data_IF_706533542679
#
_entry.id   IF_706533542679
#
_cell.length_a   1.000
_cell.length_b   1.000
_cell.length_c   1.000
_cell.angle_alpha   90.00
_cell.angle_beta   90.00
_cell.angle_gamma   90.00
#
_symmetry.space_group_name_H-M   'P 1'
#
loop_
_entity.id
_entity.type
_entity.pdbx_description
1 polymer ?
#
# COMPACT_ATOMS: atom_id res chain seq x y z
N UNK A 1 0.14 4.94 0.43
CA UNK A 1 -1.34 4.37 0.95
C UNK A 1 -1.65 4.14 2.16
N UNK A 2 -2.22 4.66 3.09
CA UNK A 2 -2.31 4.04 4.64
C UNK A 2 -3.59 3.34 5.10
N UNK A 3 -3.84 2.27 5.13
CA UNK A 3 -4.95 1.71 5.86
C UNK A 3 -5.04 1.93 7.21
N UNK A 4 -6.30 2.44 7.45
CA UNK A 4 -6.76 2.95 8.84
C UNK A 4 -7.90 1.79 9.22
N UNK A 5 -7.55 0.66 10.17
CA UNK A 5 -7.98 -0.46 11.05
C UNK A 5 -9.15 -0.03 11.93
N UNK A 6 -9.95 -0.63 12.69
CA UNK A 6 -10.68 -0.37 14.02
C UNK A 6 -11.01 -1.77 14.13
N UNK A 7 -10.31 -2.22 15.81
CA UNK A 7 -10.85 -3.27 16.32
C UNK A 7 -12.14 -3.06 17.16
N UNK A 8 -13.17 -3.39 16.84
CA UNK A 8 -14.27 -3.34 17.94
C UNK A 8 -14.40 -4.19 18.62
N UNK A 9 -15.24 -4.78 19.73
CA UNK A 9 -15.23 -5.03 20.80
C UNK A 9 -16.13 -6.83 20.17
N UNK A 10 -16.18 -6.97 19.13
CA UNK A 10 -16.41 -8.07 17.96
C UNK A 10 -15.65 -8.74 17.27
N UNK A 11 -14.25 -8.42 17.27
CA UNK A 11 -13.48 -9.02 16.05
C UNK A 11 -13.41 -8.46 15.12
N UNK A 12 -14.42 -7.89 14.69
CA UNK A 12 -14.21 -7.48 12.82
C UNK A 12 -13.23 -6.24 12.93
N UNK A 13 -12.13 -6.45 12.27
CA UNK A 13 -11.84 -5.23 11.58
C UNK A 13 -12.56 -4.54 10.83
N UNK A 14 -12.79 -3.17 10.86
CA UNK A 14 -13.53 -2.53 9.62
C UNK A 14 -12.37 -1.53 9.07
N UNK A 15 -12.05 -1.88 8.04
CA UNK A 15 -11.17 -0.01 6.94
C UNK A 15 -12.01 0.92 7.58
N UNK A 16 -11.78 1.38 7.88
CA UNK A 16 -11.92 3.56 7.90
C UNK A 16 -11.75 4.29 7.15
N UNK A 17 -10.65 4.19 6.72
CA UNK A 17 -10.12 4.98 5.39
C UNK A 17 -8.96 4.13 4.83
N UNK A 18 -8.84 4.52 3.62
CA UNK A 18 -7.52 4.23 2.88
C UNK A 18 -6.87 5.94 2.55
N UNK A 19 -5.88 6.59 2.71
CA UNK A 19 -5.33 7.46 2.20
C UNK A 19 -4.57 7.24 1.57
N UNK A 20 -4.48 7.95 0.35
CA UNK A 20 -3.85 7.97 -1.08
C UNK A 20 -3.56 9.08 -1.53
N UNK A 21 -3.56 10.00 -0.97
CA UNK A 21 -3.50 11.78 -1.34
C UNK A 21 -2.78 11.81 0.09
N UNK A 22 -2.51 13.32 0.05
CA UNK A 22 -2.21 14.70 1.21
C UNK A 22 -3.94 15.01 1.71
N UNK A 23 -4.87 14.55 1.29
CA UNK A 23 -6.05 15.19 1.93
C UNK A 23 -5.62 14.87 3.37
N UNK A 24 -6.32 15.42 4.31
CA UNK A 24 -6.85 15.29 5.61
C UNK A 24 -8.20 14.30 6.34
N UNK A 25 -8.20 12.75 6.21
CA UNK A 25 -9.01 12.14 6.94
C UNK A 25 -9.37 12.27 8.25
N UNK A 26 -10.82 12.56 8.45
CA UNK A 26 -11.26 12.85 9.70
C UNK A 26 -11.66 11.41 10.31
N UNK A 27 -10.79 10.74 11.03
CA UNK A 27 -11.04 9.24 12.00
C UNK A 27 -12.19 9.18 13.00
N UNK A 28 -11.94 10.56 13.93
CA UNK A 28 -12.60 10.40 14.89
C UNK A 28 -13.40 11.84 15.03
N UNK A 29 -14.54 12.03 15.31
CA UNK A 29 -14.97 13.11 15.79
C UNK A 29 -14.82 13.79 16.95
N UNK A 30 -14.26 15.43 17.31
CA UNK A 30 -14.49 15.83 18.57
C UNK A 30 -15.57 15.38 19.47
N UNK A 31 -16.02 16.47 20.78
CA UNK A 31 -16.97 16.07 21.53
C UNK A 31 -17.31 17.52 21.14
N UNK A 32 -18.69 18.10 21.84
CA UNK A 32 -19.57 19.04 21.99
C UNK A 32 -19.04 19.63 23.00
N UNK A 33 -18.19 21.09 22.97
CA UNK A 33 -17.93 21.42 24.03
C UNK A 33 -19.24 22.16 25.20
N UNK A 34 -19.06 21.82 26.73
CA UNK A 34 -20.22 22.07 27.55
C UNK A 34 -20.18 24.24 27.61
N UNK A 35 -21.63 24.32 27.83
CA UNK A 35 -21.47 25.84 28.59
C UNK A 35 -21.29 25.90 30.16
N UNK A 36 -20.35 27.13 29.84
CA UNK A 36 -19.91 27.98 31.09
C UNK A 36 -21.18 27.94 32.59
N UNK A 37 -20.74 28.98 33.24
CA UNK A 37 -21.81 29.35 34.23
C UNK A 37 -22.29 30.63 33.72
N UNK A 38 -21.78 31.87 33.04
CA UNK A 38 -21.66 32.78 31.83
C UNK A 38 -22.85 32.17 31.16
N UNK A 39 -22.80 31.34 30.60
CA UNK A 39 -24.21 30.93 29.67
C UNK A 39 -25.50 31.10 30.50
N UNK A 40 -25.17 30.88 31.23
CA UNK A 40 -26.84 30.69 32.32
C UNK A 40 -26.97 31.88 32.95
N UNK A 41 -26.30 32.73 32.86
CA UNK A 41 -26.50 34.34 33.37
C UNK A 41 -27.70 35.41 33.26
N UNK A 42 -28.48 35.22 34.16
CA UNK A 42 -29.88 36.37 33.49
C UNK A 42 -29.92 37.84 34.89
N UNK A 43 -30.91 38.68 34.81
CA UNK A 43 -30.52 40.09 35.15
C UNK A 43 -30.66 39.29 36.98
N UNK A 44 -31.46 38.62 37.15
CA UNK A 44 -32.10 38.41 38.12
C UNK A 44 -31.06 37.54 39.30
N UNK A 45 -30.20 36.87 37.99
CA UNK A 45 -29.14 35.68 39.18
C UNK A 45 -27.61 35.80 38.01
N UNK A 46 -26.71 36.77 38.18
CA UNK A 46 -25.79 37.37 37.59
C UNK A 46 -24.57 36.23 37.99
N UNK A 47 -25.09 35.07 39.08
CA UNK A 47 -23.29 34.57 39.21
C UNK A 47 -24.08 32.78 39.19
N UNK A 48 -24.66 32.24 38.24
CA UNK A 48 -25.56 30.85 38.46
C UNK A 48 -23.59 30.07 39.07
N UNK A 49 -24.08 29.15 39.41
CA UNK A 49 -23.27 28.33 40.68
C UNK A 49 -23.52 26.83 39.75
N UNK A 50 -24.34 26.78 38.30
CA UNK A 50 -23.96 25.30 37.30
C UNK A 50 -23.24 25.59 36.06
N UNK A 51 -23.11 24.80 35.77
CA UNK A 51 -22.89 24.60 34.27
C UNK A 51 -23.01 23.01 33.36
N UNK A 52 -23.13 23.14 32.10
CA UNK A 52 -23.52 22.24 31.69
C UNK A 52 -22.56 21.42 31.03
N UNK A 53 -22.38 19.97 31.36
CA UNK A 53 -21.23 19.48 30.54
C UNK A 53 -21.29 18.97 29.34
N UNK A 54 -19.92 18.99 28.83
CA UNK A 54 -19.56 18.65 27.29
C UNK A 54 -20.17 17.05 27.25
N UNK A 55 -20.58 17.06 25.97
CA UNK A 55 -20.71 15.17 25.12
C UNK A 55 -19.00 14.70 25.01
N UNK A 56 -18.71 13.85 25.36
CA UNK A 56 -17.22 12.89 24.67
C UNK A 56 -17.32 13.04 23.84
N UNK A 57 -15.98 12.85 23.01
CA UNK A 57 -15.58 12.68 21.41
C UNK A 57 -15.59 11.17 21.37
N UNK A 58 -15.69 10.41 19.78
CA UNK A 58 -15.78 9.81 19.63
C UNK A 58 -13.92 8.77 19.95
N UNK A 59 -13.70 7.77 20.27
CA UNK A 59 -11.86 7.29 20.44
C UNK A 59 -12.40 6.32 20.01
N UNK A 60 -10.86 5.66 18.97
CA UNK A 60 -10.99 4.30 18.79
C UNK A 60 -9.36 3.59 18.67
N UNK A 61 -9.43 2.78 18.99
CA UNK A 61 -8.44 2.19 18.76
C UNK A 61 -7.77 1.66 17.17
N UNK A 62 -7.01 2.43 16.58
CA UNK A 62 -6.73 1.99 15.51
C UNK A 62 -5.04 1.60 14.95
N UNK A 63 -5.53 0.40 13.71
CA UNK A 63 -3.77 0.34 13.11
C UNK A 63 -3.87 0.81 12.10
N UNK A 64 -2.85 1.29 11.72
CA UNK A 64 -2.33 2.32 10.30
C UNK A 64 -1.37 1.24 9.88
N UNK A 65 -1.64 0.77 8.86
CA UNK A 65 -1.03 -0.24 7.08
C UNK A 65 -0.43 0.99 6.61
N UNK A 66 1.35 0.80 6.34
CA UNK A 66 1.48 1.67 5.56
C UNK A 66 1.32 0.36 3.74
N UNK A 67 0.29 0.43 2.70
CA UNK A 67 0.61 -0.15 1.71
C UNK A 67 1.87 -0.30 0.88
N UNK A 68 2.30 0.95 1.16
CA UNK A 68 3.91 1.00 -0.39
C UNK A 68 4.36 0.17 -0.03
N UNK A 69 4.71 -0.50 -1.41
CA UNK A 69 5.86 -1.68 -0.89
C UNK A 69 7.18 -1.43 -1.42
N UNK A 70 7.17 -0.48 -2.92
CA UNK A 70 8.49 -0.14 -3.28
C UNK A 70 8.27 0.91 -4.27
N UNK A 71 9.54 1.79 -4.37
CA UNK A 71 9.26 2.95 -5.46
C UNK A 71 9.47 1.92 -7.00
N UNK A 72 10.21 1.47 -6.96
CA UNK A 72 10.27 0.27 -8.43
C UNK A 72 9.78 -1.30 -8.41
N UNK A 73 8.74 -1.22 -8.94
CA UNK A 73 8.46 -3.00 -9.47
C UNK A 73 9.15 -3.39 -10.35
N UNK A 74 9.68 -5.15 -9.90
CA UNK A 74 10.78 -5.75 -11.35
C UNK A 74 9.19 -6.72 -11.80
N UNK A 75 9.18 -6.73 -12.65
CA UNK A 75 7.87 -7.62 -13.46
C UNK A 75 8.77 -8.35 -14.10
N UNK A 76 8.74 -9.48 -14.88
CA UNK A 76 9.19 -10.46 -15.51
C UNK A 76 9.23 -12.04 -15.04
N UNK A 77 8.95 -12.98 -16.07
CA UNK A 77 9.28 -14.18 -16.32
C UNK A 77 10.13 -14.99 -15.25
N UNK A 78 10.04 -16.42 -14.18
CA UNK A 78 11.37 -17.02 -13.78
C UNK A 78 12.35 -16.44 -14.23
N UNK A 79 13.41 -16.89 -13.69
CA UNK A 79 14.58 -16.97 -14.11
C UNK A 79 15.29 -15.79 -14.94
N UNK A 80 14.62 -15.02 -15.37
CA UNK A 80 14.80 -13.60 -16.80
C UNK A 80 16.43 -13.04 -15.65
N UNK A 81 16.10 -13.26 -14.58
CA UNK A 81 17.24 -12.36 -13.66
C UNK A 81 17.20 -11.48 -12.81
N UNK A 82 15.71 -11.08 -12.48
CA UNK A 82 15.46 -10.08 -11.59
C UNK A 82 15.77 -10.04 -10.27
N UNK A 83 16.39 -10.96 -9.81
CA UNK A 83 16.68 -11.22 -8.43
C UNK A 83 18.18 -11.00 -8.48
N UNK A 84 18.85 -11.16 -9.70
CA UNK A 84 20.37 -10.86 -9.76
C UNK A 84 20.47 -9.67 -9.82
N UNK A 85 19.75 -8.76 -11.25
CA UNK A 85 19.70 -7.40 -10.85
C UNK A 85 19.66 -6.17 -9.59
N UNK A 86 18.42 -6.91 -8.98
CA UNK A 86 18.40 -6.73 -7.39
C UNK A 86 19.87 -6.44 -6.69
N UNK A 87 20.32 -7.62 -6.69
CA UNK A 87 21.81 -8.39 -6.31
C UNK A 87 22.96 -7.44 -6.25
N UNK A 88 22.82 -6.79 -7.75
CA UNK A 88 24.30 -6.47 -8.04
C UNK A 88 23.67 -4.66 -8.00
N UNK A 89 22.61 -4.05 -8.05
CA UNK A 89 22.36 -2.64 -7.67
C UNK A 89 22.43 -2.31 -6.72
N UNK A 90 21.62 -2.93 -5.78
CA UNK A 90 21.58 -2.58 -4.15
C UNK A 90 22.59 -2.06 -3.44
N UNK A 91 22.49 -0.85 -2.84
CA UNK A 91 23.83 -0.69 -2.01
C UNK A 91 24.00 -1.38 -0.76
N UNK A 92 23.05 -2.71 -0.36
CA UNK A 92 23.22 -3.26 0.44
C UNK A 92 22.75 -4.62 0.38
N UNK A 93 23.07 -5.72 1.10
CA UNK A 93 22.27 -6.91 0.83
C UNK A 93 20.81 -7.17 0.98
N UNK A 94 20.23 -7.26 -0.30
CA UNK A 94 18.32 -7.47 -0.66
C UNK A 94 18.19 -8.24 0.85
N UNK A 95 16.89 -7.38 1.35
CA UNK A 95 16.37 -8.09 2.43
C UNK A 95 15.09 -8.73 1.69
N UNK A 96 14.28 -9.61 2.49
CA UNK A 96 13.80 -10.97 2.54
C UNK A 96 12.25 -10.31 3.43
N UNK A 97 11.79 -9.54 2.75
CA UNK A 97 10.14 -8.82 3.32
C UNK A 97 9.04 -9.44 3.17
N UNK A 98 9.06 -9.96 4.79
CA UNK A 98 7.40 -10.74 5.16
C UNK A 98 6.34 -9.76 5.45
N UNK A 99 5.66 -9.00 4.60
CA UNK A 99 4.63 -8.47 5.00
C UNK A 99 3.31 -9.65 5.62
N UNK A 100 2.37 -9.02 6.38
CA UNK A 100 0.95 -9.98 6.68
C UNK A 100 0.41 -10.20 5.87
N UNK A 101 0.07 -9.10 4.97
CA UNK A 101 -0.90 -9.03 3.84
C UNK A 101 -0.09 -9.06 2.24
N UNK A 102 1.19 -10.10 2.45
CA UNK A 102 2.07 -10.62 1.16
C UNK A 102 1.52 -12.57 1.39
N UNK A 103 0.72 -13.15 0.25
CA UNK A 103 1.09 -14.37 0.50
C UNK A 103 2.51 -14.93 -0.74
N UNK A 104 2.95 -13.79 -1.20
CA UNK A 104 4.41 -14.41 -1.68
C UNK A 104 5.90 -13.43 -0.90
N UNK A 105 6.84 -13.84 -1.08
CA UNK A 105 7.93 -12.96 -0.43
C UNK A 105 8.70 -12.02 -0.52
N UNK A 106 8.26 -10.60 -0.81
CA UNK A 106 9.35 -10.24 -2.39
C UNK A 106 10.43 -9.85 -1.45
N UNK A 107 11.94 -9.95 -2.44
CA UNK A 107 12.99 -9.11 -2.03
C UNK A 107 13.27 -8.14 -2.56
N UNK A 108 13.67 -7.29 -1.49
CA UNK A 108 13.39 -5.72 -1.02
C UNK A 108 15.06 -5.43 -1.66
N UNK A 109 15.64 -4.45 -2.20
CA UNK A 109 16.85 -3.12 -2.81
C UNK A 109 17.07 -2.49 -2.03
N UNK A 110 17.85 -1.67 -1.56
CA UNK A 110 17.63 0.13 -1.35
C UNK A 110 18.83 0.31 -2.67
N UNK A 111 18.66 0.90 -3.95
CA UNK A 111 19.59 1.46 -4.65
C UNK A 111 19.61 2.82 -4.59
N UNK A 112 21.05 3.12 -4.21
CA UNK A 112 21.75 4.63 -4.04
C UNK A 112 22.10 5.22 -5.73
N UNK A 113 21.57 6.59 -6.25
CA UNK A 113 21.89 7.35 -6.96
C UNK A 113 22.35 8.72 -5.89
N UNK A 114 23.93 8.92 -5.97
CA UNK A 114 24.08 10.17 -5.93
C UNK A 114 23.84 10.14 -3.96
N UNK A 115 22.99 11.22 -3.89
CA UNK A 115 22.35 11.93 -2.60
C UNK A 115 21.36 10.94 -2.63
N UNK A 116 20.07 10.62 -3.42
CA UNK A 116 18.90 10.09 -3.62
C UNK A 116 19.15 8.33 -3.16
N UNK A 117 17.97 8.08 -2.60
CA UNK A 117 17.90 6.69 -2.73
C UNK A 117 16.08 6.30 -3.33
N UNK A 118 15.98 4.94 -3.65
CA UNK A 118 14.83 4.46 -3.83
C UNK A 118 15.28 3.23 -3.62
N UNK A 119 14.06 2.79 -3.01
CA UNK A 119 12.74 1.06 -2.87
C UNK A 119 13.32 0.27 -4.18
N UNK A 120 13.88 -0.73 -4.86
CA UNK A 120 13.72 -1.49 -5.29
C UNK A 120 13.01 -2.76 -5.04
N UNK A 121 11.58 -3.61 -5.24
CA UNK A 121 11.47 -4.77 -5.01
C UNK A 121 10.72 -5.68 -6.94
N UNK A 122 12.01 -6.89 -6.53
CA UNK A 122 11.55 -8.46 -6.75
C UNK A 122 10.33 -8.67 -6.58
N UNK A 123 9.32 -8.92 -7.58
CA UNK A 123 8.25 -9.08 -7.13
C UNK A 123 7.99 -11.03 -7.65
N UNK A 124 8.29 -11.93 -7.06
CA UNK A 124 7.93 -13.43 -7.61
C UNK A 124 6.51 -13.85 -7.89
N UNK A 125 5.84 -14.33 -9.13
CA UNK A 125 5.30 -14.66 -9.18
C UNK A 125 3.69 -14.59 -10.17
N UNK A 126 4.64 -13.95 -11.15
CA UNK A 126 4.00 -13.66 -12.59
C UNK A 126 3.98 -15.11 -13.59
N UNK A 127 2.72 -15.49 -13.37
CA UNK A 127 3.23 -16.87 -14.11
C UNK A 127 2.03 -17.01 -14.91
N UNK A 128 1.52 -17.08 -16.32
CA UNK A 128 0.46 -17.28 -17.41
C UNK A 128 -0.10 -17.64 -16.57
N UNK A 129 -1.67 -16.86 -16.81
CA UNK A 129 -2.91 -17.27 -16.06
C UNK A 129 -3.35 -16.39 -14.87
N UNK A 130 -2.67 -15.44 -14.46
CA UNK A 130 -2.36 -14.63 -13.06
C UNK A 130 -3.55 -14.00 -12.98
N UNK A 131 -3.79 -13.51 -14.52
CA UNK A 131 -5.42 -12.64 -14.24
C UNK A 131 -6.76 -13.00 -14.07
N UNK A 132 -6.76 -14.79 -14.48
CA UNK A 132 -7.80 -15.47 -14.81
C UNK A 132 -8.27 -16.25 -12.99
N UNK A 133 -7.39 -15.40 -11.92
CA UNK A 133 -7.91 -16.15 -10.82
C UNK A 133 -7.18 -17.25 -10.02
N UNK A 134 -6.77 -18.41 -10.80
CA UNK A 134 -5.84 -19.10 -10.21
C UNK A 134 -4.84 -18.67 -9.54
N UNK A 135 -5.06 -18.78 -8.27
CA UNK A 135 -4.85 -18.59 -6.84
C UNK A 135 -3.62 -17.50 -6.17
N UNK A 136 -2.53 -17.83 -6.96
CA UNK A 136 -1.42 -16.51 -7.01
C UNK A 136 -1.57 -15.29 -7.20
N UNK A 137 -1.85 -15.33 -9.35
CA UNK A 137 -1.72 -13.68 -9.60
C UNK A 137 -2.51 -12.50 -9.17
N UNK A 138 -3.74 -12.19 -8.30
CA UNK A 138 -4.13 -11.17 -7.54
C UNK A 138 -3.40 -11.02 -7.05
N UNK A 139 -3.23 -11.51 -6.22
CA UNK A 139 -2.00 -11.27 -4.83
C UNK A 139 -0.89 -10.72 -5.21
N UNK A 140 -0.31 -10.93 -6.36
CA UNK A 140 0.92 -10.75 -6.68
C UNK A 140 0.59 -8.98 -7.48
N UNK A 141 -0.96 -8.65 -8.11
CA UNK A 141 -1.03 -8.07 -9.13
C UNK A 141 -1.12 -6.89 -7.95
N UNK A 142 -1.97 -7.08 -6.81
CA UNK A 142 -1.64 -6.12 -6.05
C UNK A 142 -0.33 -5.30 -5.01
N UNK A 143 0.31 -6.17 -5.43
CA UNK A 143 1.86 -5.20 -4.94
C UNK A 143 2.46 -4.85 -6.05
N UNK A 144 2.13 -5.01 -7.45
CA UNK A 144 2.92 -4.50 -8.32
C UNK A 144 1.76 -3.31 -8.83
N UNK A 145 0.92 -3.25 -7.96
CA UNK A 145 -0.08 -1.79 -7.93
C UNK A 145 0.85 -0.76 -6.70
N UNK A 146 1.27 -1.33 -6.46
CA UNK A 146 1.48 -0.97 -5.00
C UNK A 146 3.30 -0.24 -5.30
N UNK A 147 3.66 -0.15 -6.39
CA UNK A 147 5.29 0.56 -7.00
C UNK A 147 4.70 1.56 -7.83
N UNK A 148 5.58 2.19 -7.47
CA UNK A 148 5.46 4.42 -8.32
C UNK A 148 5.67 4.03 -9.81
N UNK A 149 6.74 2.92 -9.82
CA UNK A 149 7.60 2.45 -11.48
C UNK A 149 7.29 1.14 -11.59
N UNK A 150 7.07 0.45 -12.90
CA UNK A 150 7.47 -0.70 -13.37
C UNK A 150 8.72 -1.02 -14.10
N UNK A 151 9.16 -1.86 -13.89
CA UNK A 151 10.88 -2.44 -14.41
C UNK A 151 10.46 -3.65 -15.00
N UNK A 152 10.23 -3.96 -16.48
CA UNK A 152 10.10 -5.04 -17.43
C UNK A 152 11.16 -6.02 -17.93
N UNK A 153 11.47 -6.86 -16.79
CA UNK A 153 13.02 -7.57 -17.35
C UNK A 153 12.69 -9.00 -18.29
N UNK A 154 13.01 -8.84 -19.31
CA UNK A 154 12.68 -10.10 -20.00
C UNK A 154 14.19 -10.47 -20.98
N UNK A 155 14.63 -11.71 -21.09
CA UNK A 155 15.17 -12.70 -21.40
C UNK A 155 15.15 -12.77 -22.73
N UNK A 156 16.40 -12.23 -23.45
CA UNK A 156 16.51 -12.10 -24.69
C UNK A 156 17.02 -13.36 -25.20
N UNK A 157 18.06 -14.13 -24.12
CA UNK A 157 19.00 -15.06 -24.80
C UNK A 157 18.17 -16.05 -25.50
N UNK A 158 17.30 -16.40 -25.30
CA UNK A 158 16.23 -17.76 -25.77
C UNK A 158 16.70 -18.89 -25.06
N UNK A 159 17.74 -18.99 -23.90
CA UNK A 159 17.78 -19.86 -23.40
C UNK A 159 17.04 -20.90 -22.85
N UNK A 160 16.17 -20.39 -22.07
CA UNK A 160 14.48 -20.92 -22.17
C UNK A 160 13.60 -21.41 -23.17
N UNK A 161 13.90 -21.61 -24.29
CA UNK A 161 12.86 -21.77 -25.09
C UNK A 161 12.11 -20.83 -25.72
N UNK A 162 12.07 -19.90 -25.12
CA UNK A 162 10.90 -18.47 -24.96
C UNK A 162 10.90 -17.62 -25.96
N UNK A 163 9.90 -16.85 -26.85
CA UNK A 163 10.07 -15.73 -27.42
C UNK A 163 10.38 -14.38 -26.66
N UNK A 164 10.90 -13.78 -26.48
CA UNK A 164 11.42 -12.70 -25.91
C UNK A 164 9.59 -11.57 -26.31
N UNK A 165 9.65 -11.41 -27.13
CA UNK A 165 8.19 -10.66 -28.00
C UNK A 165 6.95 -11.38 -26.72
N UNK A 166 6.92 -12.75 -27.24
CA UNK A 166 5.90 -12.97 -26.61
C UNK A 166 5.75 -13.10 -25.20
N UNK A 167 7.03 -13.00 -24.54
CA UNK A 167 7.11 -13.09 -23.03
C UNK A 167 6.68 -11.34 -22.52
N UNK A 168 7.08 -10.78 -23.23
CA UNK A 168 6.90 -8.96 -22.62
C UNK A 168 5.40 -8.57 -23.30
N UNK A 169 4.92 -9.05 -24.35
CA UNK A 169 2.71 -9.15 -24.59
C UNK A 169 1.94 -9.70 -23.57
N UNK A 170 2.51 -10.60 -23.51
CA UNK A 170 1.74 -11.58 -22.33
C UNK A 170 2.12 -10.70 -20.78
N UNK A 171 2.96 -10.67 -20.72
CA UNK A 171 3.20 -10.14 -19.44
C UNK A 171 2.34 -8.43 -19.23
N UNK A 172 1.98 -7.29 -20.31
CA UNK A 172 1.44 -6.39 -20.28
C UNK A 172 -0.07 -6.79 -20.39
N UNK A 173 -0.42 -7.81 -21.03
CA UNK A 173 -1.14 -8.10 -21.53
C UNK A 173 -2.15 -8.54 -19.98
N UNK A 174 -1.43 -9.22 -19.06
CA UNK A 174 -1.76 -9.78 -17.67
C UNK A 174 -2.06 -8.29 -17.01
N UNK A 175 -1.29 -7.54 -17.07
CA UNK A 175 -1.01 -6.25 -16.17
C UNK A 175 -2.10 -5.23 -16.83
N UNK A 176 -2.81 -5.45 -17.89
CA UNK A 176 -3.49 -4.30 -18.31
C UNK A 176 -4.61 -5.22 -18.00
N UNK A 177 -5.00 -6.20 -18.40
CA UNK A 177 -6.57 -7.00 -17.62
C UNK A 177 -6.52 -7.42 -15.96
N UNK A 178 -6.00 -6.81 -15.52
CA UNK A 178 -5.76 -6.59 -13.90
C UNK A 178 -6.28 -5.58 -13.66
N UNK A 179 -5.33 -4.01 -14.23
CA UNK A 179 -5.74 -2.72 -13.75
C UNK A 179 -5.33 -1.62 -15.06
N UNK A 180 -6.33 -1.02 -15.62
CA UNK A 180 -5.71 0.51 -16.68
C UNK A 180 -5.30 0.99 -15.94
N UNK A 181 -4.65 1.29 -14.75
CA UNK A 181 -3.64 2.23 -14.08
C UNK A 181 -2.41 1.29 -14.26
N UNK A 182 -2.49 0.31 -14.32
CA UNK A 182 -0.87 -0.52 -14.38
C UNK A 182 -0.51 -0.61 -15.85
N UNK A 183 -1.40 -0.80 -16.68
CA UNK A 183 -1.11 -0.68 -17.90
C UNK A 183 -0.94 0.49 -18.68
N UNK A 184 -0.79 1.62 -18.08
CA UNK A 184 -0.57 3.08 -18.50
C UNK A 184 0.23 3.87 -17.34
N UNK A 185 1.23 2.68 -16.53
CA UNK A 185 2.00 3.59 -15.77
C UNK A 185 3.51 2.76 -16.20
N UNK A 186 4.13 3.96 -16.20
CA UNK A 186 5.41 3.66 -17.05
C UNK A 186 6.59 3.15 -15.91
#
# INVERSE_FOLDING_TARGET
>A
TQLIETETMHERKQIMADISDDEPVVVAKGGRGGWGNSHFATPTRQIPRFAKPGFPGEAFDVVLELKLLADVGLVGFPNVGKSTLISVVSAAKPKIANYHFTTLTPVLGVVKHGEQSFVMADIPGLIEGASEGVGLGHAFLRHVERCRLIVHVVDVSGVEGRDPRDDFEKINQELANFSEDLAERP
#
